data_IF_763540234023
#
_entry.id   IF_763540234023
#
_cell.length_a   1.000
_cell.length_b   1.000
_cell.length_c   1.000
_cell.angle_alpha   90.00
_cell.angle_beta   90.00
_cell.angle_gamma   90.00
#
_symmetry.space_group_name_H-M   'P 1'
#
loop_
_entity.id
_entity.type
_entity.pdbx_description
1 polymer ?
#
# COMPACT_ATOMS: atom_id res chain seq x y z
N UNK A 1 -21.12 15.18 -0.12
CA UNK A 1 -20.96 13.36 -0.71
C UNK A 1 -20.00 13.48 -1.92
N UNK A 2 -20.03 14.57 -2.93
CA UNK A 2 -19.33 15.02 -4.05
C UNK A 2 -17.88 15.24 -3.40
N UNK A 3 -17.58 16.22 -2.39
CA UNK A 3 -16.17 15.98 -1.90
C UNK A 3 -15.76 14.45 -1.73
N UNK A 4 -16.41 13.49 -1.03
CA UNK A 4 -15.77 12.61 -0.11
C UNK A 4 -15.38 11.44 -1.54
N UNK A 5 -16.70 11.63 -2.47
CA UNK A 5 -16.23 10.61 -3.93
C UNK A 5 -15.07 11.33 -4.74
N UNK A 6 -14.75 12.52 -4.68
CA UNK A 6 -13.48 13.38 -5.60
C UNK A 6 -12.23 12.59 -4.64
N UNK A 7 -12.42 12.91 -3.45
CA UNK A 7 -11.37 12.30 -2.55
C UNK A 7 -10.68 10.38 -3.00
N UNK A 8 -11.88 10.00 -2.84
CA UNK A 8 -11.78 8.10 -3.05
C UNK A 8 -11.13 8.54 -4.75
N UNK A 9 -11.34 8.70 -5.50
CA UNK A 9 -11.34 9.19 -6.54
C UNK A 9 -9.39 9.37 -6.84
N UNK A 10 -9.22 11.09 -6.10
CA UNK A 10 -8.23 10.96 -6.03
C UNK A 10 -6.73 10.08 -5.29
N UNK A 11 -7.32 9.52 -4.30
CA UNK A 11 -6.60 8.44 -3.47
C UNK A 11 -6.61 7.16 -4.65
N UNK A 12 -7.20 6.95 -5.29
CA UNK A 12 -7.15 5.49 -6.00
C UNK A 12 -6.01 5.92 -7.14
N UNK A 13 -6.52 7.24 -8.00
CA UNK A 13 -5.45 7.77 -9.13
C UNK A 13 -4.04 7.96 -8.94
N UNK A 14 -3.90 8.16 -7.52
CA UNK A 14 -2.38 8.59 -6.76
C UNK A 14 -1.74 6.64 -6.57
N UNK A 15 -2.90 6.02 -5.47
CA UNK A 15 -2.30 4.39 -5.45
C UNK A 15 -1.71 4.10 -6.82
N UNK A 16 -2.58 4.16 -8.18
CA UNK A 16 -2.03 3.87 -9.40
C UNK A 16 -0.98 4.33 -10.11
N UNK A 17 -0.48 5.22 -9.83
CA UNK A 17 0.59 6.70 -10.10
C UNK A 17 1.87 5.43 -9.37
N UNK A 18 1.76 5.57 -7.96
CA UNK A 18 2.66 5.10 -7.33
C UNK A 18 2.95 3.14 -7.57
N UNK A 19 1.94 2.67 -8.10
CA UNK A 19 2.18 1.25 -8.32
C UNK A 19 2.90 1.53 -10.34
N UNK A 20 2.62 2.46 -10.87
CA UNK A 20 3.76 2.61 -12.10
C UNK A 20 4.96 3.02 -11.64
N UNK A 21 5.48 3.76 -10.80
CA UNK A 21 6.45 3.96 -10.22
C UNK A 21 7.68 3.39 -9.35
N UNK A 22 7.15 1.50 -9.60
CA UNK A 22 7.95 0.60 -8.68
C UNK A 22 7.46 0.48 -7.03
N UNK A 23 7.40 2.00 -7.00
CA UNK A 23 7.62 2.37 -5.36
C UNK A 23 6.69 1.80 -4.74
N UNK A 24 5.26 1.74 -4.72
CA UNK A 24 4.24 1.95 -3.90
C UNK A 24 4.38 -0.30 -4.62
N UNK A 25 4.39 -0.75 -5.11
CA UNK A 25 4.50 -2.34 -5.29
C UNK A 25 5.88 -2.03 -4.62
N UNK A 26 7.05 -1.94 -4.42
CA UNK A 26 7.72 -2.30 -3.36
C UNK A 26 6.99 -2.07 -1.84
N UNK A 27 6.49 -0.85 -1.06
CA UNK A 27 5.54 -1.66 -0.53
C UNK A 27 4.90 -1.89 0.12
N UNK A 28 4.00 -2.04 -1.08
CA UNK A 28 3.25 -3.67 -1.36
C UNK A 28 3.72 -5.10 -0.76
N UNK A 29 5.16 -5.38 -1.92
CA UNK A 29 5.49 -6.44 -1.40
C UNK A 29 6.20 -6.65 0.04
N UNK A 30 7.18 -6.20 0.46
CA UNK A 30 7.14 -5.52 2.21
C UNK A 30 6.29 -6.18 2.71
N UNK A 31 5.30 -5.25 2.82
CA UNK A 31 4.08 -5.36 3.59
C UNK A 31 3.00 -6.86 3.35
N UNK A 32 3.04 -7.39 2.05
CA UNK A 32 2.88 -8.56 2.16
C UNK A 32 3.57 -9.76 2.57
N UNK A 33 4.99 -9.63 2.56
CA UNK A 33 6.30 -10.00 3.50
C UNK A 33 5.66 -10.28 4.67
N UNK A 34 5.56 -9.16 5.32
CA UNK A 34 5.05 -9.09 6.74
C UNK A 34 3.65 -9.36 7.34
N UNK A 35 2.62 -9.78 6.33
CA UNK A 35 1.40 -10.57 6.33
C UNK A 35 1.94 -11.66 6.48
N UNK A 36 2.59 -12.37 5.47
CA UNK A 36 2.95 -13.67 5.22
C UNK A 36 3.27 -14.51 6.33
N UNK A 37 4.54 -13.48 7.06
CA UNK A 37 5.36 -14.37 8.50
C UNK A 37 4.56 -14.05 9.77
N UNK A 38 3.47 -13.11 9.49
CA UNK A 38 2.80 -13.57 10.92
C UNK A 38 3.26 -12.40 11.22
N UNK A 39 4.02 -10.97 11.09
CA UNK A 39 4.31 -10.23 11.38
C UNK A 39 3.74 -9.48 12.63
N UNK A 40 3.71 -8.47 13.53
CA UNK A 40 3.07 -7.50 14.24
C UNK A 40 2.37 -6.25 13.20
N UNK A 41 0.72 -6.56 13.36
CA UNK A 41 0.17 -5.74 12.20
C UNK A 41 0.82 -4.15 12.60
N UNK A 42 1.37 -4.24 13.71
CA UNK A 42 1.83 -2.75 14.29
C UNK A 42 3.07 -1.84 13.58
N UNK A 43 3.85 -3.08 12.45
CA UNK A 43 4.63 -2.87 11.63
C UNK A 43 4.11 -2.23 10.54
N UNK A 44 3.07 -2.55 10.19
CA UNK A 44 2.26 -1.94 8.71
C UNK A 44 2.00 0.07 9.18
N UNK A 45 1.86 0.41 10.16
CA UNK A 45 1.63 2.07 9.71
C UNK A 45 3.21 2.73 9.97
N UNK A 46 4.26 2.22 10.73
CA UNK A 46 5.77 2.13 10.71
C UNK A 46 6.28 2.18 9.12
N UNK A 47 6.03 1.15 8.63
CA UNK A 47 6.42 0.90 6.98
C UNK A 47 5.63 1.82 6.18
N UNK A 48 4.81 1.49 6.22
CA UNK A 48 3.61 3.29 5.46
C UNK A 48 4.17 4.42 5.91
N UNK A 49 4.34 4.97 7.30
CA UNK A 49 5.26 5.97 7.21
C UNK A 49 6.98 6.74 6.74
N UNK A 50 7.16 5.05 6.90
CA UNK A 50 8.74 5.61 6.15
C UNK A 50 8.82 5.28 4.62
N UNK A 51 8.01 4.49 4.00
CA UNK A 51 7.70 4.73 2.23
C UNK A 51 7.35 5.94 1.73
N UNK A 52 6.00 6.20 2.54
CA UNK A 52 5.70 7.87 2.24
C UNK A 52 6.71 8.35 2.56
N UNK A 53 7.53 8.97 3.60
CA UNK A 53 8.81 10.00 3.65
C UNK A 53 9.89 9.65 2.39
N UNK A 54 10.21 8.20 2.87
CA UNK A 54 11.27 8.27 1.38
C UNK A 54 10.59 8.65 0.29
N UNK A 55 9.40 8.08 -0.41
CA UNK A 55 8.87 8.43 -1.59
C UNK A 55 8.87 9.87 -1.75
N UNK A 56 8.20 10.13 -0.63
CA UNK A 56 7.82 11.90 -0.96
C UNK A 56 9.53 12.50 -0.97
N UNK A 57 10.77 12.67 -0.68
CA UNK A 57 12.22 12.41 -0.53
C UNK A 57 13.08 12.55 -1.65
N UNK A 58 12.35 11.25 -2.29
CA UNK A 58 13.63 10.18 -3.22
C UNK A 58 12.77 10.52 -4.66
N UNK A 59 11.57 10.47 -4.67
CA UNK A 59 11.03 10.40 -6.04
C UNK A 59 10.08 11.28 -6.57
N UNK A 60 11.26 12.26 -7.09
CA UNK A 60 10.79 13.56 -7.95
C UNK A 60 9.30 13.19 -8.54
N UNK A 61 8.46 13.54 -8.47
CA UNK A 61 6.95 13.06 -8.62
C UNK A 61 6.64 14.18 -9.52
N UNK A 62 6.89 14.69 -10.37
CA UNK A 62 6.33 15.84 -11.42
C UNK A 62 5.05 14.95 -11.70
N UNK A 63 4.86 14.29 -12.15
CA UNK A 63 3.46 13.76 -12.40
C UNK A 63 2.23 13.51 -11.64
N UNK A 64 2.83 13.05 -10.17
CA UNK A 64 1.94 13.27 -8.62
C UNK A 64 1.72 15.15 -8.24
N UNK A 65 2.95 15.64 -8.77
CA UNK A 65 2.35 17.27 -8.69
C UNK A 65 1.49 17.66 -9.48
N UNK A 66 1.23 17.29 -10.31
CA UNK A 66 -0.06 17.87 -11.09
C UNK A 66 -1.15 17.19 -10.87
N UNK A 67 -1.39 16.24 -10.16
CA UNK A 67 -2.65 15.82 -9.67
C UNK A 67 -2.77 16.40 -8.03
N UNK A 68 -1.89 17.34 -7.50
CA UNK A 68 -1.66 17.39 -6.15
C UNK A 68 -1.94 18.79 -6.30
N UNK A 69 -1.41 19.89 -7.61
CA UNK A 69 -1.84 20.73 -7.53
C UNK A 69 -3.35 21.21 -8.12
N UNK A 70 -3.87 19.68 -8.20
CA UNK A 70 -5.23 20.17 -8.15
C UNK A 70 -6.25 19.40 -6.87
N UNK A 71 -5.17 19.03 -5.66
CA UNK A 71 -5.39 18.75 -4.33
C UNK A 71 -5.65 19.62 -3.77
N UNK A 72 -4.37 20.78 -4.04
CA UNK A 72 -4.35 21.76 -3.30
C UNK A 72 -3.59 22.02 -2.06
N UNK A 73 -2.47 23.26 -1.68
CA UNK A 73 -1.32 22.99 -0.98
C UNK A 73 -0.33 22.29 -0.49
N UNK A 74 0.98 22.87 -1.07
CA UNK A 74 1.98 21.66 -0.84
C UNK A 74 2.35 21.22 0.72
N UNK A 75 1.60 22.13 1.57
CA UNK A 75 1.81 21.67 3.17
C UNK A 75 1.33 20.19 3.13
N UNK A 76 -0.24 19.51 2.73
CA UNK A 76 -0.88 18.43 2.61
C UNK A 76 -0.20 17.27 2.03
N UNK A 77 1.42 17.54 1.08
CA UNK A 77 1.66 16.27 0.27
C UNK A 77 2.05 14.95 0.62
N UNK A 78 2.86 14.98 1.82
CA UNK A 78 3.07 14.47 2.34
C UNK A 78 1.78 13.62 3.72
N UNK A 79 1.19 14.04 4.23
CA UNK A 79 0.44 13.81 4.67
C UNK A 79 -1.10 12.87 3.85
N UNK A 80 -1.12 13.54 2.55
CA UNK A 80 -1.80 12.49 1.51
C UNK A 80 -1.20 11.02 1.34
N UNK A 81 0.08 11.28 1.09
CA UNK A 81 1.13 10.18 0.39
C UNK A 81 1.09 9.39 1.47
N UNK A 82 1.46 9.85 2.77
CA UNK A 82 1.16 8.97 4.02
C UNK A 82 -0.09 8.02 3.88
N UNK A 83 -1.34 8.52 4.14
CA UNK A 83 -2.75 7.70 3.43
C UNK A 83 -2.45 7.27 2.96
N UNK A 84 -2.16 6.87 1.43
CA UNK A 84 -1.98 6.18 0.60
C UNK A 84 -0.92 5.25 1.03
N UNK A 85 -0.08 5.44 1.13
CA UNK A 85 1.04 4.49 1.34
C UNK A 85 0.53 3.56 2.25
N UNK A 86 0.03 3.87 3.49
CA UNK A 86 -1.29 3.06 4.61
C UNK A 86 -2.10 1.90 4.00
N UNK A 87 -2.91 2.48 2.67
CA UNK A 87 -3.72 2.00 2.41
C UNK A 87 -2.85 0.84 1.79
N UNK A 88 -1.97 1.00 1.33
CA UNK A 88 -0.90 0.09 0.28
C UNK A 88 -0.72 -1.08 1.04
N UNK A 89 -0.18 -0.33 2.26
CA UNK A 89 0.62 -1.55 3.19
C UNK A 89 -0.46 -2.28 3.73
N UNK A 90 -1.53 -2.14 4.39
CA UNK A 90 -2.83 -2.56 4.85
C UNK A 90 -3.03 -3.04 3.79
N UNK A 91 -3.32 -3.20 2.50
CA UNK A 91 -3.74 -4.33 1.09
C UNK A 91 -2.91 -5.54 1.18
N UNK A 92 -1.51 -5.09 1.20
CA UNK A 92 -0.49 -5.99 1.05
C UNK A 92 -0.57 -6.98 2.02
N UNK A 93 -0.41 -6.27 3.43
CA UNK A 93 -0.84 -7.13 5.29
C UNK A 93 -1.52 -8.06 4.74
N UNK A 94 -2.80 -7.82 4.36
CA UNK A 94 -3.86 -8.56 4.34
C UNK A 94 -3.70 -9.55 3.38
N UNK A 95 -3.51 -8.96 2.08
CA UNK A 95 -2.69 -10.51 0.87
C UNK A 95 -2.10 -11.32 1.16
N UNK A 96 -0.96 -10.92 2.06
CA UNK A 96 0.26 -11.77 2.31
C UNK A 96 -0.45 -12.41 4.03
N UNK A 97 -1.21 -12.08 4.48
CA UNK A 97 -2.08 -12.82 5.49
C UNK A 97 -3.16 -14.30 4.92
N UNK A 98 -3.67 -13.31 4.09
CA UNK A 98 -4.53 -14.54 3.38
C UNK A 98 -4.22 -15.35 2.55
N UNK A 99 -2.71 -14.95 1.73
CA UNK A 99 -2.25 -15.71 0.98
C UNK A 99 -1.28 -17.17 1.35
N UNK A 100 -0.80 -16.68 2.94
CA UNK A 100 -0.77 -17.69 3.88
C UNK A 100 -1.56 -18.55 4.35
N UNK A 101 -3.05 -18.33 4.61
CA UNK A 101 -3.87 -19.10 4.94
C UNK A 101 -4.44 -20.11 3.83
N UNK A 102 -3.99 -19.66 2.56
CA UNK A 102 -4.57 -20.16 1.11
C UNK A 102 -3.62 -21.10 0.51
N UNK A 103 -2.15 -21.04 1.44
CA UNK A 103 -1.21 -22.26 1.10
C UNK A 103 -1.47 -22.85 1.96
N UNK A 104 -1.43 -23.04 3.27
CA UNK A 104 -1.60 -23.41 4.52
C UNK A 104 -3.04 -24.71 4.37
N UNK A 105 -3.93 -24.04 3.28
CA UNK A 105 -4.98 -24.95 2.90
C UNK A 105 -4.75 -25.72 2.01
N UNK A 106 -3.92 -25.56 1.33
CA UNK A 106 -3.78 -26.50 0.28
C UNK A 106 -2.40 -27.60 0.62
N UNK A 107 -1.61 -26.96 1.55
CA UNK A 107 -0.88 -28.11 2.22
C UNK A 107 -1.74 -28.81 2.74
N UNK A 108 -2.54 -28.56 3.43
CA UNK A 108 -3.62 -29.56 4.30
C UNK A 108 -4.17 -30.72 3.28
N UNK A 109 -4.67 -29.70 2.16
CA UNK A 109 -5.53 -30.39 1.07
C UNK A 109 -4.71 -31.66 0.36
N UNK A 110 -3.31 -31.43 0.30
CA UNK A 110 -2.28 -32.10 -0.30
C UNK A 110 -2.05 -32.74 0.66
N UNK A 111 -1.56 -32.95 1.59
CA UNK A 111 -1.34 -33.39 2.34
C UNK A 111 -2.70 -35.06 3.21
N UNK A 112 -3.97 -34.64 3.27
CA UNK A 112 -4.58 -35.62 3.07
C UNK A 112 -5.23 -35.98 1.75
N UNK A 113 -4.55 -35.60 0.77
CA UNK A 113 -5.01 -36.58 -0.55
C UNK A 113 -3.95 -37.45 -1.10
N UNK A 114 -3.04 -37.49 0.52
CA UNK A 114 -2.08 -38.78 -0.05
C UNK A 114 -2.08 -39.95 1.12
N UNK A 115 -3.36 -39.87 2.61
CA UNK A 115 -3.64 -40.79 3.12
C UNK A 115 -4.57 -41.71 1.98
#
# INVERSE_FOLDING_TARGET
>A
MLKLIRFIGLVSQSIFIQFVHIFGLVAFGISAALGWYRLPSWLVPIVAVACGVFSDKFVDESAVSAILERAHNANQRGGFLIVVYFVICALGYVVGAYGRHYARGKGLIAAASKK
#
